data_IF_390692603687
#
_entry.id   IF_390692603687
#
_cell.length_a   1.000
_cell.length_b   1.000
_cell.length_c   1.000
_cell.angle_alpha   90.00
_cell.angle_beta   90.00
_cell.angle_gamma   90.00
#
_symmetry.space_group_name_H-M   'P 1'
#
loop_
_entity.id
_entity.type
_entity.pdbx_description
1 polymer ?
#
# COMPACT_ATOMS: atom_id res chain seq x y z
N UNK A 1 -24.89 13.87 1.72
CA UNK A 1 -23.64 13.34 1.14
C UNK A 1 -23.35 13.21 -0.15
N UNK A 2 -24.67 13.55 -0.92
CA UNK A 2 -25.08 14.24 -2.05
C UNK A 2 -24.56 15.90 -2.29
N UNK A 3 -23.55 15.72 -3.43
CA UNK A 3 -22.71 17.48 -3.96
C UNK A 3 -21.69 17.48 -3.34
N UNK A 4 -20.63 16.15 -2.45
CA UNK A 4 -19.64 16.34 -2.12
C UNK A 4 -18.71 15.34 -3.06
N UNK A 5 -19.17 14.60 -3.38
CA UNK A 5 -18.66 13.53 -4.54
C UNK A 5 -18.97 14.18 -6.19
N UNK A 6 -18.20 13.82 -7.07
CA UNK A 6 -18.07 14.27 -8.38
C UNK A 6 -19.15 13.35 -8.74
N UNK A 7 -20.01 14.04 -9.54
CA UNK A 7 -21.63 13.30 -9.99
C UNK A 7 -20.89 12.35 -10.87
N UNK A 8 -19.83 12.15 -11.45
CA UNK A 8 -19.26 11.18 -12.12
C UNK A 8 -17.88 10.81 -11.23
N UNK A 9 -18.17 9.25 -11.29
CA UNK A 9 -16.58 8.54 -10.58
C UNK A 9 -15.67 8.71 -11.84
N UNK A 10 -14.35 9.51 -11.10
CA UNK A 10 -13.59 9.00 -12.39
C UNK A 10 -12.92 7.40 -12.27
N UNK A 11 -13.83 6.98 -13.42
CA UNK A 11 -13.10 5.11 -13.39
C UNK A 11 -12.25 4.79 -14.23
N UNK A 12 -11.07 5.87 -14.52
CA UNK A 12 -9.79 5.66 -15.14
C UNK A 12 -9.00 5.56 -13.82
N UNK A 13 -8.97 5.78 -12.89
CA UNK A 13 -7.89 5.90 -11.21
C UNK A 13 -7.57 4.50 -11.15
N UNK A 14 -6.30 4.20 -11.15
CA UNK A 14 -5.71 3.08 -10.45
C UNK A 14 -5.58 2.85 -8.89
N UNK A 15 -6.14 2.08 -8.64
CA UNK A 15 -5.87 2.09 -7.21
C UNK A 15 -4.67 2.30 -6.26
N UNK A 16 -4.73 3.38 -5.46
CA UNK A 16 -3.40 3.56 -4.36
C UNK A 16 -2.78 2.35 -3.97
N UNK A 17 -1.12 2.34 -4.37
CA UNK A 17 -0.81 0.87 -3.28
C UNK A 17 0.49 1.54 -2.59
N UNK A 18 0.56 1.27 -1.34
CA UNK A 18 2.03 0.93 -0.70
C UNK A 18 2.90 -0.11 -1.43
N UNK A 19 4.26 0.66 -1.78
CA UNK A 19 5.21 -0.56 -2.53
C UNK A 19 6.39 -0.48 -1.18
N UNK A 20 6.48 -1.97 -0.60
CA UNK A 20 8.24 -2.06 -0.21
C UNK A 20 8.60 -2.58 -1.49
N UNK A 21 9.74 -2.16 -1.94
CA UNK A 21 10.89 -2.73 -3.01
C UNK A 21 12.40 -3.28 -1.97
N UNK A 22 12.55 -4.06 -2.47
CA UNK A 22 14.03 -4.69 -1.83
C UNK A 22 15.06 -4.37 -2.88
N UNK A 23 15.70 -3.59 -2.38
CA UNK A 23 16.84 -3.00 -3.01
C UNK A 23 17.69 -4.52 -3.18
N UNK A 24 18.13 -4.59 -3.87
CA UNK A 24 19.19 -5.64 -4.22
C UNK A 24 20.75 -4.70 -4.72
N UNK A 25 20.97 -3.74 -5.11
CA UNK A 25 21.76 -3.23 -5.74
C UNK A 25 23.30 -2.64 -4.87
N UNK A 26 22.41 -2.52 -3.92
CA UNK A 26 23.25 -1.99 -2.48
C UNK A 26 24.85 -2.53 -2.78
N UNK A 27 24.27 -4.14 -2.38
CA UNK A 27 25.41 -4.89 -2.35
C UNK A 27 26.35 -4.80 -3.16
N UNK A 28 26.17 -4.46 -4.35
CA UNK A 28 27.01 -4.27 -5.64
C UNK A 28 28.49 -3.27 -5.34
N UNK A 29 29.49 -4.03 -5.14
CA UNK A 29 31.07 -3.34 -4.76
C UNK A 29 31.03 -2.14 -5.73
N UNK A 30 31.03 -2.28 -7.05
CA UNK A 30 30.61 -1.37 -8.82
C UNK A 30 29.68 -0.68 -8.17
N UNK A 31 28.55 -0.75 -7.22
CA UNK A 31 27.41 0.28 -7.33
C UNK A 31 27.67 1.91 -7.92
N UNK A 32 28.77 2.09 -6.80
CA UNK A 32 29.36 3.60 -7.22
C UNK A 32 30.27 4.00 -7.99
N UNK A 33 31.46 3.11 -8.51
CA UNK A 33 32.64 3.05 -9.01
C UNK A 33 32.64 2.71 -10.61
N UNK A 34 31.92 2.02 -10.65
CA UNK A 34 31.91 1.21 -11.84
C UNK A 34 30.32 1.32 -13.13
N UNK A 35 30.46 0.19 -13.27
CA UNK A 35 29.14 -0.12 -14.47
C UNK A 35 28.17 -1.02 -14.17
N UNK A 36 27.77 -1.47 -12.72
CA UNK A 36 27.07 -2.07 -12.30
C UNK A 36 25.68 -2.73 -13.45
N UNK A 37 25.42 -4.04 -13.43
CA UNK A 37 23.79 -4.29 -13.95
C UNK A 37 23.11 -3.79 -12.95
N UNK A 38 22.01 -3.41 -12.98
CA UNK A 38 20.87 -2.68 -12.35
C UNK A 38 20.13 -3.85 -12.07
N UNK A 39 19.28 -4.11 -11.01
CA UNK A 39 18.37 -5.10 -11.01
C UNK A 39 17.39 -5.05 -10.59
N UNK A 40 16.87 -3.44 -9.87
CA UNK A 40 16.45 -2.61 -8.74
C UNK A 40 15.59 -1.64 -9.89
N UNK A 41 16.23 -1.67 -11.16
CA UNK A 41 15.54 -0.54 -11.92
C UNK A 41 14.27 -1.31 -12.91
N UNK A 42 13.07 -0.57 -13.10
CA UNK A 42 12.86 -0.90 -13.99
C UNK A 42 11.63 -2.42 -13.74
N UNK A 43 10.92 -2.55 -12.78
CA UNK A 43 10.74 -3.70 -11.77
C UNK A 43 8.94 -3.62 -12.13
N UNK A 44 8.67 -4.67 -12.83
CA UNK A 44 7.59 -4.78 -13.35
C UNK A 44 6.72 -5.69 -12.06
N UNK A 45 5.36 -5.15 -12.17
CA UNK A 45 4.40 -5.03 -11.22
C UNK A 45 4.21 -7.00 -10.14
N UNK A 46 4.00 -7.67 -11.71
CA UNK A 46 3.99 -9.03 -11.92
C UNK A 46 5.21 -9.99 -10.61
N UNK A 47 6.52 -9.11 -10.65
CA UNK A 47 7.25 -9.31 -9.86
C UNK A 47 7.23 -9.19 -8.53
N UNK A 48 6.46 -8.61 -7.85
CA UNK A 48 5.90 -8.04 -6.40
C UNK A 48 5.22 -9.31 -6.21
N UNK A 49 5.58 -9.18 -4.97
CA UNK A 49 4.11 -9.72 -4.02
C UNK A 49 2.54 -9.11 -3.93
N UNK A 50 1.54 -9.37 -4.00
CA UNK A 50 0.38 -8.44 -3.85
C UNK A 50 -0.12 -9.06 -2.70
N UNK A 51 -0.44 -8.14 -1.96
CA UNK A 51 -1.46 -8.25 -0.24
C UNK A 51 -0.09 -9.41 0.28
N UNK A 52 1.21 -9.24 0.79
CA UNK A 52 1.70 -10.18 1.32
C UNK A 52 1.26 -10.61 3.10
N UNK A 53 0.55 -9.86 3.74
CA UNK A 53 -0.34 -10.05 4.65
C UNK A 53 -1.40 -11.60 4.22
N UNK A 54 -1.64 -11.69 3.20
CA UNK A 54 -2.28 -12.94 3.42
C UNK A 54 -0.85 -14.36 3.25
N UNK A 55 0.09 -14.09 2.99
CA UNK A 55 1.38 -15.23 3.30
C UNK A 55 1.17 -16.09 4.63
N UNK A 56 1.79 -16.95 4.71
CA UNK A 56 2.12 -17.62 5.63
C UNK A 56 3.53 -18.71 5.48
N UNK A 57 3.76 -19.10 6.63
CA UNK A 57 4.94 -19.78 6.68
C UNK A 57 6.58 -19.14 6.47
N UNK A 58 7.45 -19.73 5.86
CA UNK A 58 8.69 -19.26 5.64
C UNK A 58 8.79 -17.67 4.61
N UNK A 59 8.18 -16.99 4.63
CA UNK A 59 8.15 -15.91 4.43
C UNK A 59 9.28 -15.06 3.70
N UNK A 60 10.45 -15.21 4.35
CA UNK A 60 11.88 -15.07 3.81
C UNK A 60 12.09 -15.56 2.50
N UNK A 61 11.96 -17.03 2.33
CA UNK A 61 12.15 -17.71 1.00
C UNK A 61 11.56 -16.87 -0.36
N UNK A 62 10.36 -16.44 -0.27
CA UNK A 62 10.25 -15.67 -1.61
C UNK A 62 10.62 -14.49 -1.85
N UNK A 63 11.80 -13.76 -0.85
CA UNK A 63 11.97 -12.30 -1.77
C UNK A 63 13.73 -12.11 -1.48
N UNK A 64 14.04 -13.52 -0.25
CA UNK A 64 15.38 -13.30 -0.12
C UNK A 64 16.17 -14.95 -0.91
N UNK A 65 16.91 -14.57 -1.98
CA UNK A 65 17.15 -15.65 -2.55
C UNK A 65 18.61 -15.74 -3.77
N UNK A 66 18.97 -16.23 -4.59
CA UNK A 66 19.64 -16.28 -6.05
C UNK A 66 18.68 -16.80 -7.46
N UNK A 67 17.60 -17.33 -6.95
CA UNK A 67 16.40 -17.65 -7.86
C UNK A 67 15.84 -16.87 -8.68
N UNK A 68 15.17 -16.77 -9.84
CA UNK A 68 15.25 -16.05 -10.32
C UNK A 68 12.99 -16.00 -10.45
N UNK A 69 12.61 -16.80 -9.76
CA UNK A 69 11.63 -16.79 -8.86
C UNK A 69 11.20 -15.87 -7.29
N UNK A 70 11.97 -15.35 -7.22
CA UNK A 70 11.85 -14.32 -5.98
C UNK A 70 11.46 -12.47 -6.27
N UNK A 71 10.30 -12.45 -5.70
CA UNK A 71 9.92 -11.05 -5.50
C UNK A 71 10.76 -10.33 -5.55
N UNK A 72 10.47 -8.93 -6.01
CA UNK A 72 11.50 -7.79 -6.06
C UNK A 72 10.86 -6.89 -5.36
N UNK A 73 10.18 -7.29 -3.85
CA UNK A 73 8.75 -6.66 -3.19
C UNK A 73 7.74 -6.92 -3.22
N UNK A 74 7.38 -6.09 -2.37
CA UNK A 74 5.17 -6.28 -2.02
C UNK A 74 4.67 -4.81 -2.00
N UNK A 75 3.74 -5.19 -2.57
CA UNK A 75 2.60 -3.89 -2.74
C UNK A 75 1.55 -4.52 -2.03
N UNK A 76 0.50 -3.32 -1.68
CA UNK A 76 -0.67 -3.94 -1.08
C UNK A 76 -1.58 -2.60 -1.33
N UNK A 77 -2.97 -2.18 -1.54
CA UNK A 77 -3.72 -1.33 -1.73
C UNK A 77 -3.82 -0.33 -0.30
N UNK A 78 -4.05 0.94 -0.77
CA UNK A 78 -4.85 1.55 0.81
C UNK A 78 -6.33 1.45 1.00
N UNK A 79 -6.90 0.52 -0.11
CA UNK A 79 -8.13 0.26 0.09
C UNK A 79 -8.17 -0.90 0.82
N UNK A 80 -7.72 -2.06 0.91
CA UNK A 80 -7.50 -3.23 1.74
C UNK A 80 -7.62 -2.67 3.48
N UNK A 81 -8.07 -3.96 3.87
CA UNK A 81 -8.43 -4.15 5.29
C UNK A 81 -7.06 -5.05 5.43
N UNK A 82 -7.19 -5.35 7.28
CA UNK A 82 -6.00 -6.21 7.45
C UNK A 82 -5.58 -7.14 6.83
N UNK A 83 -6.81 -8.05 6.07
CA UNK A 83 -7.02 -9.29 5.94
C UNK A 83 -6.46 -9.25 4.58
N UNK A 84 -6.16 -8.20 3.92
CA UNK A 84 -6.10 -8.06 2.71
C UNK A 84 -7.15 -8.01 1.91
N UNK A 85 -8.32 -8.00 1.82
CA UNK A 85 -9.81 -7.72 1.23
C UNK A 85 -9.98 -6.52 1.16
N UNK A 86 -9.96 -5.97 -0.30
CA UNK A 86 -10.69 -4.87 -0.97
C UNK A 86 -11.83 -4.69 0.14
N UNK A 87 -11.52 -2.76 0.38
CA UNK A 87 -13.48 -2.43 0.45
C UNK A 87 -13.62 -1.53 -0.55
N UNK A 88 -12.67 -1.05 -1.07
CA UNK A 88 -13.47 -0.10 -2.32
C UNK A 88 -14.18 -0.99 -3.48
N UNK A 89 -15.69 -0.79 -3.96
CA UNK A 89 -15.95 -1.56 -4.73
C UNK A 89 -17.13 -0.88 -5.70
N UNK A 90 -17.02 0.31 -5.85
CA UNK A 90 -17.49 1.50 -6.35
C UNK A 90 -18.50 1.33 -6.50
N UNK A 91 -19.47 0.88 -5.37
CA UNK A 91 -20.44 1.36 -4.94
C UNK A 91 -20.93 1.93 -3.83
N UNK A 92 -20.23 2.06 -2.80
CA UNK A 92 -19.96 3.00 -1.85
C UNK A 92 -18.72 3.32 -1.31
N UNK A 93 -17.81 2.89 -1.55
CA UNK A 93 -15.97 3.00 -1.30
C UNK A 93 -15.69 3.46 -2.81
N UNK A 94 -14.99 4.75 -3.35
CA UNK A 94 -14.76 4.50 -4.84
C UNK A 94 -13.19 4.01 -4.79
N UNK A 95 -12.81 2.95 -6.15
CA UNK A 95 -11.86 2.74 -6.13
C UNK A 95 -11.15 3.81 -6.68
N UNK A 96 -9.27 3.98 -5.28
CA UNK A 96 -8.28 5.14 -6.14
C UNK A 96 -9.00 5.87 -4.96
N UNK A 97 -9.92 6.02 -4.16
CA UNK A 97 -10.29 7.41 -3.59
C UNK A 97 -9.54 7.43 -1.95
N UNK A 98 -9.17 6.26 -1.65
CA UNK A 98 -8.38 6.26 -0.21
C UNK A 98 -6.60 6.91 -0.86
N UNK A 99 -5.90 7.55 0.42
CA UNK A 99 -5.08 8.20 -0.20
C UNK A 99 -4.21 8.12 0.86
N UNK A 100 -2.93 8.21 0.85
CA UNK A 100 -1.85 8.24 1.62
C UNK A 100 -1.56 9.66 1.79
N UNK A 101 -1.65 10.33 3.01
CA UNK A 101 -1.54 11.52 3.32
C UNK A 101 -0.44 11.43 4.60
N UNK A 102 0.61 12.80 4.85
CA UNK A 102 1.55 12.80 5.83
C UNK A 102 2.81 11.72 5.24
N UNK A 103 3.86 11.94 6.03
CA UNK A 103 4.91 11.53 5.62
C UNK A 103 4.77 9.81 6.58
N UNK A 104 5.09 8.57 5.84
CA UNK A 104 4.87 7.63 6.79
C UNK A 104 5.95 7.24 7.24
N UNK A 105 5.85 6.34 9.01
CA UNK A 105 6.76 6.42 9.74
C UNK A 105 7.09 5.09 9.86
N UNK A 106 8.75 4.39 9.69
CA UNK A 106 9.40 3.51 10.21
C UNK A 106 9.81 3.53 11.57
N UNK A 107 9.52 2.83 12.47
CA UNK A 107 9.47 2.65 13.71
C UNK A 107 9.35 0.80 14.56
N UNK A 108 10.99 0.58 15.40
CA UNK A 108 10.57 -0.67 15.64
C UNK A 108 10.21 -1.53 14.53
N UNK A 109 10.25 -1.69 13.81
CA UNK A 109 10.32 -3.09 12.43
C UNK A 109 8.60 -2.75 11.66
N UNK A 110 8.19 -1.97 12.03
CA UNK A 110 6.97 -1.30 11.47
C UNK A 110 6.85 0.35 10.01
N UNK A 111 6.68 0.08 9.44
CA UNK A 111 5.52 0.92 8.51
C UNK A 111 4.57 1.29 8.64
N UNK A 112 4.23 2.58 8.91
CA UNK A 112 3.25 2.96 9.46
C UNK A 112 2.77 4.25 8.62
N UNK A 113 2.09 4.02 7.95
CA UNK A 113 1.01 5.27 6.84
C UNK A 113 -0.18 5.46 6.99
N UNK A 114 -0.37 6.85 6.96
CA UNK A 114 -1.46 7.57 7.60
C UNK A 114 -2.77 7.34 6.02
N UNK A 115 -3.77 7.17 6.05
CA UNK A 115 -4.95 6.76 5.15
C UNK A 115 -5.74 7.22 5.46
N UNK A 116 -6.32 8.42 4.49
CA UNK A 116 -7.60 9.09 4.09
C UNK A 116 -8.67 8.69 3.66
N UNK A 117 -9.49 7.92 3.99
CA UNK A 117 -11.01 7.58 3.78
C UNK A 117 -11.93 8.42 3.22
N UNK A 118 -12.10 9.09 2.26
CA UNK A 118 -13.15 10.06 2.18
C UNK A 118 -14.56 9.73 2.73
N UNK A 119 -14.78 8.26 2.10
CA UNK A 119 -15.94 7.64 2.90
C UNK A 119 -16.03 6.68 3.83
N UNK A 120 -15.58 7.24 4.31
CA UNK A 120 -15.17 6.31 6.28
C UNK A 120 -16.30 6.92 7.11
N UNK A 121 -16.77 5.77 7.62
CA UNK A 121 -18.43 5.53 8.28
C UNK A 121 -18.17 5.83 9.77
N UNK A 122 -16.83 6.06 10.19
CA UNK A 122 -16.53 5.78 11.85
C UNK A 122 -17.07 7.28 12.86
N UNK A 123 -18.17 8.15 11.50
CA UNK A 123 -18.60 8.95 12.63
C UNK A 123 -20.21 9.04 11.69
N UNK A 124 -21.39 9.09 12.37
CA UNK A 124 -22.80 9.24 12.07
C UNK A 124 -22.95 10.21 11.36
N UNK A 125 -24.31 10.34 10.29
CA UNK A 125 -24.42 11.02 9.51
C UNK A 125 -25.09 12.43 10.08
N UNK A 126 -24.24 13.51 10.31
CA UNK A 126 -24.80 14.59 11.21
C UNK A 126 -25.26 15.53 9.79
N UNK A 127 -26.84 16.79 10.55
CA UNK A 127 -27.21 17.45 9.43
C UNK A 127 -26.35 18.22 8.85
N UNK A 128 -26.76 17.53 7.32
CA UNK A 128 -25.78 18.23 6.52
C UNK A 128 -25.72 19.82 6.08
N UNK A 129 -26.41 20.60 6.88
CA UNK A 129 -26.09 22.23 7.10
C UNK A 129 -25.71 22.86 8.12
N UNK A 130 -25.09 22.24 9.28
CA UNK A 130 -23.35 22.50 9.61
C UNK A 130 -22.24 22.39 9.47
N UNK A 131 -21.43 22.28 9.94
CA UNK A 131 -20.08 22.17 9.57
C UNK A 131 -19.77 20.87 9.98
N UNK A 132 -19.45 20.06 9.00
CA UNK A 132 -19.11 18.81 9.40
C UNK A 132 -17.78 18.10 9.02
N UNK A 133 -17.40 17.16 9.89
CA UNK A 133 -15.78 15.94 9.31
C UNK A 133 -16.60 15.18 8.44
N UNK A 134 -16.13 15.17 7.43
CA UNK A 134 -16.06 13.95 6.08
C UNK A 134 -14.63 13.62 6.27
N UNK A 135 -15.22 12.50 5.86
CA UNK A 135 -14.21 10.83 5.75
C UNK A 135 -13.63 10.25 7.36
N UNK A 136 -12.60 9.94 7.35
CA UNK A 136 -11.90 9.14 8.62
C UNK A 136 -10.67 8.93 7.99
N UNK A 137 -9.48 9.22 9.34
CA UNK A 137 -8.21 9.06 9.44
C UNK A 137 -7.81 7.71 9.77
N UNK A 138 -7.36 7.06 9.04
CA UNK A 138 -6.56 5.98 9.59
C UNK A 138 -5.42 5.13 9.53
N UNK A 139 -5.03 4.47 10.08
CA UNK A 139 -3.38 3.80 10.12
C UNK A 139 -3.22 2.71 9.65
N UNK A 140 -2.47 2.57 8.54
CA UNK A 140 -2.37 0.95 7.90
C UNK A 140 -1.00 0.84 8.80
N UNK A 141 -0.80 -0.61 9.13
CA UNK A 141 0.49 -1.09 10.04
C UNK A 141 1.13 -2.47 8.77
N UNK A 142 2.61 -1.56 8.47
CA UNK A 142 3.37 -2.84 7.64
C UNK A 142 4.22 -3.40 8.12
N UNK A 143 4.46 -4.66 8.50
CA UNK A 143 5.81 -5.11 9.32
C UNK A 143 7.06 -5.38 8.24
N UNK A 144 8.19 -5.08 8.46
CA UNK A 144 9.48 -4.81 7.92
C UNK A 144 9.94 -5.79 7.97
N UNK A 145 10.61 -6.22 6.55
CA UNK A 145 11.00 -5.83 5.47
C UNK A 145 9.58 -6.39 4.46
N UNK A 146 8.76 -7.09 5.00
CA UNK A 146 7.85 -8.27 3.79
C UNK A 146 6.70 -7.34 4.24
N UNK A 147 6.36 -6.65 4.73
CA UNK A 147 4.70 -6.34 4.98
C UNK A 147 3.91 -7.18 5.50
N UNK A 148 4.16 -8.08 5.98
CA UNK A 148 3.75 -9.18 6.72
C UNK A 148 3.74 -9.11 7.95
N UNK A 149 2.93 -8.80 9.15
CA UNK A 149 3.18 -9.22 10.40
C UNK A 149 3.01 -10.48 10.71
N UNK A 150 4.52 -11.43 10.94
CA UNK A 150 4.50 -12.88 11.72
C UNK A 150 3.62 -12.59 13.21
N UNK A 151 2.88 -13.80 13.48
CA UNK A 151 1.77 -13.82 14.57
C UNK A 151 3.01 -14.18 15.32
#
# INVERSE_FOLDING_TARGET
RDGMSPATALNDRLVNNVYGIIDRDFIKRDLITGNPSITTQNIDLRTLQKDPQTLSGNIPSLFIGTSTTIKNGWYRSLSSNSVGTERADNSFRIIGGMKAFEEPIALTGNLIVPVYDPQGTGIAPQNPCLPRVVGETNRQRYCLPFGVCLN
#
